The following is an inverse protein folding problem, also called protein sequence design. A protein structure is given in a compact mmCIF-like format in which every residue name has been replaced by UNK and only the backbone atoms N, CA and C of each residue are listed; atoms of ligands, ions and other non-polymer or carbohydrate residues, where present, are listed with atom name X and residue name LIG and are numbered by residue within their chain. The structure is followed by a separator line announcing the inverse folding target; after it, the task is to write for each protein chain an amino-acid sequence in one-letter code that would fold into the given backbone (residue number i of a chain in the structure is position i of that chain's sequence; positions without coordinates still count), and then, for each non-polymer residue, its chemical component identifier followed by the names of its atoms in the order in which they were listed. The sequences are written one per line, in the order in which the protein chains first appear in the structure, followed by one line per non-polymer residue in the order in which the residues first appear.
data_IF_492244743475
#
_entry.id   IF_492244743475
#
_cell.length_a   1.000
_cell.length_b   1.000
_cell.length_c   1.000
_cell.angle_alpha   90.00
_cell.angle_beta   90.00
_cell.angle_gamma   90.00
#
_symmetry.space_group_name_H-M   'P 1'
#
loop_
_entity.id
_entity.type
_entity.pdbx_description
1 polymer ?
#
# COMPACT_ATOMS: atom_id res chain seq x y z
N UNK A 1 -6.83 39.39 -21.55
CA UNK A 1 -5.68 38.13 -20.81
C UNK A 1 -5.46 38.46 -19.53
N UNK A 2 -5.64 37.87 -18.65
CA UNK A 2 -5.33 37.71 -17.32
C UNK A 2 -3.96 37.69 -16.84
N UNK A 3 -3.23 39.02 -16.37
CA UNK A 3 -1.93 38.99 -16.10
C UNK A 3 -1.53 38.31 -15.01
N UNK A 4 -2.82 37.42 -14.39
CA UNK A 4 -2.47 36.42 -13.06
C UNK A 4 -2.52 35.37 -12.97
N UNK A 5 -2.00 33.82 -12.94
CA UNK A 5 -2.43 32.60 -13.25
C UNK A 5 -3.26 32.07 -12.24
N UNK A 6 -4.27 31.09 -12.61
CA UNK A 6 -5.11 31.09 -11.97
C UNK A 6 -5.01 29.67 -10.74
N UNK A 7 -5.89 29.33 -9.70
CA UNK A 7 -5.04 28.13 -8.99
C UNK A 7 -4.75 26.65 -10.37
N UNK A 8 -5.92 26.28 -10.95
CA UNK A 8 -5.81 25.21 -11.83
C UNK A 8 -4.41 25.64 -12.82
N UNK A 9 -4.49 26.64 -13.30
CA UNK A 9 -2.81 26.60 -13.97
C UNK A 9 -1.44 26.72 -13.12
N UNK A 10 -1.48 26.96 -11.98
CA UNK A 10 -0.76 26.14 -10.99
C UNK A 10 -0.33 24.58 -10.84
N UNK A 11 -2.08 24.30 -10.63
CA UNK A 11 -1.72 22.60 -10.70
C UNK A 11 -1.52 22.07 -12.39
N UNK A 12 -1.89 22.27 -13.47
CA UNK A 12 -1.82 22.28 -14.38
C UNK A 12 0.32 22.51 -14.61
N UNK A 13 0.65 23.41 -14.23
CA UNK A 13 2.07 23.73 -14.07
C UNK A 13 2.53 22.76 -13.20
N UNK A 14 2.91 22.25 -12.73
CA UNK A 14 3.34 20.84 -11.32
C UNK A 14 2.90 19.54 -12.04
N UNK A 15 1.54 19.26 -12.88
CA UNK A 15 1.53 18.80 -14.18
C UNK A 15 2.14 18.06 -15.43
N UNK A 16 2.72 19.92 -15.95
CA UNK A 16 3.61 19.55 -16.97
C UNK A 16 1.94 19.58 -18.19
N UNK A 17 1.02 20.09 -18.20
CA UNK A 17 0.17 20.20 -18.95
C UNK A 17 0.14 21.58 -19.56
N UNK A 18 0.98 22.47 -18.98
CA UNK A 18 0.82 24.19 -19.82
C UNK A 18 1.87 23.68 -21.18
N UNK A 19 1.36 24.80 -21.81
CA UNK A 19 2.04 25.15 -22.77
C UNK A 19 2.96 26.18 -22.62
N UNK A 20 4.27 26.74 -24.06
CA UNK A 20 5.24 27.57 -22.97
C UNK A 20 5.00 28.83 -22.79
N UNK A 21 3.66 29.31 -23.25
CA UNK A 21 3.02 31.03 -23.05
C UNK A 21 2.64 31.16 -21.75
N UNK A 22 1.86 29.72 -21.32
CA UNK A 22 1.29 30.22 -20.40
C UNK A 22 2.12 29.72 -18.71
N UNK A 23 2.98 28.95 -19.05
CA UNK A 23 4.02 28.24 -17.87
C UNK A 23 5.00 29.76 -17.97
N UNK A 24 5.49 30.38 -18.70
CA UNK A 24 5.77 31.75 -18.63
C UNK A 24 5.33 32.59 -17.68
N UNK A 25 3.98 32.78 -17.58
CA UNK A 25 2.98 33.77 -16.69
C UNK A 25 3.06 32.85 -15.66
N UNK A 26 3.05 31.75 -15.19
CA UNK A 26 2.83 31.00 -14.10
C UNK A 26 4.34 31.40 -13.19
N UNK A 27 5.49 30.92 -14.51
CA UNK A 27 7.28 31.15 -13.49
C UNK A 27 7.40 32.44 -13.33
N UNK A 28 6.93 33.57 -13.70
CA UNK A 28 6.95 34.81 -13.36
C UNK A 28 5.99 35.39 -12.44
N UNK A 29 4.67 34.93 -12.05
CA UNK A 29 4.02 34.99 -10.73
C UNK A 29 4.74 34.33 -9.97
N UNK A 30 5.37 33.22 -10.02
CA UNK A 30 6.07 32.24 -8.98
C UNK A 30 7.46 32.97 -8.27
N UNK A 31 8.05 33.97 -9.04
CA UNK A 31 9.33 34.71 -9.25
C UNK A 31 9.16 35.58 -8.49
N UNK A 32 8.07 36.50 -8.22
CA UNK A 32 7.77 37.34 -6.99
C UNK A 32 6.53 37.24 -5.92
N UNK A 33 6.84 35.40 -5.67
CA UNK A 33 5.80 34.81 -4.65
C UNK A 33 6.47 33.91 -4.19
N UNK A 34 7.34 33.90 -3.46
CA UNK A 34 8.92 33.08 -2.96
C UNK A 34 8.11 32.07 -1.80
N UNK A 35 6.83 32.19 -1.27
CA UNK A 35 6.50 31.21 -0.07
C UNK A 35 5.72 30.50 -1.00
N UNK A 36 4.78 30.83 -2.13
CA UNK A 36 3.77 29.85 -3.09
C UNK A 36 4.73 29.13 -3.98
N UNK A 37 6.26 29.55 -4.48
CA UNK A 37 7.37 29.05 -5.21
C UNK A 37 7.58 28.01 -4.58
N UNK A 38 8.17 27.92 -3.00
CA UNK A 38 8.06 26.86 -2.06
C UNK A 38 7.18 25.88 -2.42
N UNK A 39 6.25 26.17 -2.14
CA UNK A 39 5.07 25.30 -2.11
C UNK A 39 4.99 24.19 -3.19
N UNK A 40 5.11 25.07 -4.42
CA UNK A 40 5.29 24.37 -5.64
C UNK A 40 5.90 23.29 -6.17
N UNK A 41 7.57 24.31 -5.32
CA UNK A 41 8.77 23.03 -5.76
C UNK A 41 8.55 21.74 -4.84
N UNK A 42 7.68 21.65 -3.79
CA UNK A 42 7.85 20.61 -3.03
C UNK A 42 6.63 19.82 -3.85
N UNK A 43 5.48 19.87 -4.55
CA UNK A 43 4.54 19.53 -5.02
C UNK A 43 5.07 18.78 -6.43
N UNK A 44 6.15 19.36 -7.07
CA UNK A 44 6.74 19.00 -8.10
C UNK A 44 7.97 17.80 -7.69
N UNK A 45 8.64 17.69 -6.03
CA UNK A 45 9.53 16.94 -5.42
C UNK A 45 8.64 15.35 -5.51
N UNK A 46 7.70 16.14 -4.70
CA UNK A 46 6.58 14.39 -4.69
C UNK A 46 6.51 13.91 -5.91
N UNK A 47 5.75 14.81 -6.85
CA UNK A 47 5.71 13.93 -8.17
C UNK A 47 6.72 13.35 -8.87
N UNK A 48 8.14 14.16 -8.44
CA UNK A 48 9.23 13.39 -9.46
C UNK A 48 9.28 11.93 -8.63
N UNK A 49 9.36 11.97 -7.28
CA UNK A 49 9.45 10.84 -6.33
C UNK A 49 8.60 10.14 -6.74
N UNK A 50 7.21 10.29 -7.39
CA UNK A 50 6.37 8.73 -7.35
C UNK A 50 6.69 8.55 -8.79
N UNK A 51 7.25 9.56 -9.98
CA UNK A 51 7.76 8.68 -11.39
C UNK A 51 9.21 8.20 -10.78
N UNK A 52 9.72 8.25 -9.89
CA UNK A 52 10.74 7.41 -9.35
C UNK A 52 10.32 6.12 -9.12
N UNK A 53 9.84 6.16 -8.66
CA UNK A 53 8.94 4.61 -7.89
C UNK A 53 8.15 4.20 -8.51
N UNK A 54 7.64 4.39 -9.84
CA UNK A 54 7.17 4.03 -10.81
C UNK A 54 7.72 3.32 -12.42
N UNK A 55 8.89 3.82 -12.49
CA UNK A 55 10.14 3.26 -13.64
C UNK A 55 10.61 2.19 -13.29
N UNK A 56 10.10 1.29 -12.46
CA UNK A 56 10.55 -0.17 -12.21
C UNK A 56 9.62 -1.12 -12.73
N UNK A 57 8.53 -0.44 -13.54
CA UNK A 57 7.87 -1.46 -14.34
C UNK A 57 8.27 -1.59 -15.85
N UNK A 58 9.26 -2.70 -16.12
CA UNK A 58 8.67 -3.97 -17.19
C UNK A 58 8.16 -3.20 -18.42
N UNK A 59 9.33 -3.43 -19.19
CA UNK A 59 9.28 -3.14 -20.94
C UNK A 59 7.76 -4.44 -20.83
N UNK A 60 6.89 -3.56 -21.66
CA UNK A 60 5.51 -4.73 -22.26
C UNK A 60 5.74 -5.18 -23.40
N UNK A 61 5.98 -6.63 -22.85
CA UNK A 61 6.37 -7.65 -23.96
C UNK A 61 5.84 -7.44 -25.20
N UNK A 62 6.13 -7.33 -26.08
CA UNK A 62 5.73 -7.11 -27.66
C UNK A 62 4.78 -7.71 -28.22
N UNK A 63 4.34 -9.06 -27.87
CA UNK A 63 2.92 -10.24 -27.64
C UNK A 63 1.61 -9.31 -27.13
N UNK A 64 2.07 -8.44 -26.77
CA UNK A 64 0.61 -7.44 -25.92
C UNK A 64 0.09 -6.48 -26.97
N UNK A 65 1.07 -6.16 -27.85
CA UNK A 65 0.77 -5.21 -28.68
C UNK A 65 0.02 -6.17 -29.76
N UNK A 66 0.36 -7.50 -30.36
CA UNK A 66 -0.31 -8.34 -31.20
C UNK A 66 -1.84 -8.79 -30.79
N UNK A 67 -1.54 -9.01 -29.71
CA UNK A 67 -3.35 -9.26 -29.29
C UNK A 67 -4.36 -7.85 -29.38
N UNK A 68 -4.01 -6.80 -28.49
CA UNK A 68 -4.82 -5.44 -28.82
C UNK A 68 -5.15 -4.97 -30.42
N UNK A 69 -4.26 -5.33 -31.32
CA UNK A 69 -4.43 -5.49 -32.90
C UNK A 69 -5.61 -6.26 -32.95
N UNK A 70 -5.94 -7.60 -32.31
CA UNK A 70 -7.13 -7.92 -32.84
C UNK A 70 -8.46 -8.12 -32.11
N UNK A 71 -8.07 -7.43 -31.36
CA UNK A 71 -9.30 -6.65 -30.39
C UNK A 71 -10.02 -5.76 -30.91
N UNK A 72 -9.88 -4.68 -32.16
CA UNK A 72 -10.20 -3.58 -32.59
C UNK A 72 -10.99 -4.26 -33.86
N UNK A 73 -12.69 -4.12 -33.58
CA UNK A 73 -13.07 -4.50 -34.85
C UNK A 73 -13.25 -2.76 -35.62
N UNK A 74 -12.84 -3.37 -37.05
CA UNK A 74 -12.87 -2.24 -37.81
C UNK A 74 -14.25 -1.92 -38.32
N UNK A 75 -14.96 -1.13 -37.70
CA UNK A 75 -16.27 -0.96 -38.17
C UNK A 75 -16.51 1.00 -38.76
N UNK A 76 -15.64 1.16 -39.20
CA UNK A 76 -15.62 2.25 -40.21
C UNK A 76 -17.15 2.32 -40.84
N UNK A 77 -17.86 2.62 -40.57
CA UNK A 77 -19.01 3.05 -40.86
C UNK A 77 -20.12 4.37 -40.46
N UNK A 78 -20.17 5.58 -40.82
CA UNK A 78 -21.25 6.41 -41.08
C UNK A 78 -22.68 6.62 -40.56
N UNK A 79 -22.41 6.95 -39.23
CA UNK A 79 -23.10 7.29 -38.04
C UNK A 79 -22.90 8.43 -37.35
N UNK A 80 -21.32 9.03 -37.67
CA UNK A 80 -21.04 10.41 -36.93
C UNK A 80 -21.40 11.58 -37.72
N UNK A 81 -22.78 11.69 -37.88
CA UNK A 81 -23.17 13.25 -38.02
C UNK A 81 -24.53 13.29 -36.91
N UNK A 82 -24.80 12.67 -35.75
CA UNK A 82 -25.63 12.87 -34.92
C UNK A 82 -25.65 12.70 -33.73
N UNK A 83 -24.77 12.82 -32.87
CA UNK A 83 -24.55 12.75 -31.28
C UNK A 83 -23.76 14.40 -31.09
N UNK A 84 -24.20 15.00 -30.04
CA UNK A 84 -23.73 15.78 -28.83
C UNK A 84 -22.28 15.42 -28.19
N UNK A 85 -21.38 16.08 -28.15
CA UNK A 85 -19.55 15.41 -27.86
C UNK A 85 -19.32 15.50 -26.08
N UNK A 86 -20.56 14.97 -25.77
CA UNK A 86 -20.44 14.77 -24.20
C UNK A 86 -20.51 13.10 -23.69
N UNK A 87 -20.15 12.15 -24.12
CA UNK A 87 -20.42 10.84 -24.17
C UNK A 87 -19.21 10.06 -24.11
N UNK A 88 -18.01 10.38 -24.29
CA UNK A 88 -16.60 9.71 -25.06
C UNK A 88 -15.97 9.72 -23.70
N UNK A 89 -16.12 10.95 -22.71
CA UNK A 89 -15.00 10.89 -21.51
C UNK A 89 -15.92 9.50 -20.73
N UNK A 90 -16.79 9.15 -20.61
CA UNK A 90 -17.55 8.55 -19.35
C UNK A 90 -17.12 6.37 -19.57
N UNK A 91 -16.82 6.42 -20.84
CA UNK A 91 -16.18 4.68 -21.09
C UNK A 91 -15.51 4.37 -19.98
N UNK A 92 -13.65 5.60 -20.81
CA UNK A 92 -12.75 5.03 -20.48
C UNK A 92 -12.51 5.29 -19.06
N UNK A 93 -12.88 6.54 -18.55
CA UNK A 93 -13.19 6.89 -17.23
C UNK A 93 -13.80 5.52 -16.20
N UNK A 94 -14.91 5.18 -16.94
CA UNK A 94 -15.06 3.80 -15.88
C UNK A 94 -14.07 2.59 -15.82
N UNK A 95 -13.95 2.41 -17.48
CA UNK A 95 -13.29 1.41 -17.53
C UNK A 95 -11.57 1.38 -16.89
N UNK A 96 -11.16 2.55 -16.80
CA UNK A 96 -10.10 2.70 -15.59
C UNK A 96 -10.27 2.36 -14.15
N UNK A 97 -11.36 3.00 -13.92
CA UNK A 97 -12.04 2.77 -12.58
C UNK A 97 -12.40 1.49 -12.01
N UNK A 98 -12.72 0.74 -12.71
CA UNK A 98 -13.18 -0.72 -12.89
C UNK A 98 -12.04 -1.54 -13.27
N UNK A 99 -11.14 -1.07 -14.05
CA UNK A 99 -9.28 -2.14 -13.75
C UNK A 99 -8.51 -1.23 -12.33
N UNK A 100 -8.61 -0.13 -11.91
CA UNK A 100 -8.20 0.04 -10.52
C UNK A 100 -9.13 -0.56 -9.38
N UNK A 101 -10.21 -1.35 -9.36
CA UNK A 101 -10.96 -1.75 -8.15
C UNK A 101 -10.54 -3.50 -8.42
N UNK A 102 -9.87 -4.11 -9.32
CA UNK A 102 -9.68 -5.50 -9.53
C UNK A 102 -8.23 -5.44 -9.37
N UNK A 103 -7.43 -4.09 -8.66
CA UNK A 103 -5.74 -4.65 -8.03
C UNK A 103 -6.34 -4.83 -6.41
N UNK A 104 -6.20 -5.95 -6.07
CA UNK A 104 -6.09 -6.28 -4.80
C UNK A 104 -5.11 -5.92 -3.97
N UNK A 105 -5.23 -4.05 -2.80
CA UNK A 105 -4.53 -3.86 -2.49
C UNK A 105 -4.54 -4.31 -0.79
N UNK A 106 -3.45 -4.85 -0.40
CA UNK A 106 -3.47 -4.99 0.60
C UNK A 106 -3.29 -4.16 1.87
N UNK A 107 -4.53 -4.31 3.00
CA UNK A 107 -4.91 -3.80 3.53
C UNK A 107 -4.09 -2.37 4.28
N UNK A 108 -4.69 -1.44 4.65
CA UNK A 108 -3.67 -0.52 4.83
C UNK A 108 -2.64 -0.89 6.66
N UNK A 109 -3.30 -2.09 7.07
CA UNK A 109 -2.64 -2.64 8.46
C UNK A 109 -1.26 -3.24 8.19
N UNK A 110 -1.39 -3.70 6.91
CA UNK A 110 0.02 -4.50 6.25
C UNK A 110 1.25 -3.18 6.25
N UNK A 111 0.99 -2.62 6.46
CA UNK A 111 2.04 -1.57 6.17
C UNK A 111 2.51 -0.63 7.64
N UNK A 112 1.73 -1.04 8.71
CA UNK A 112 1.89 -1.27 10.02
C UNK A 112 2.59 -2.06 10.66
N UNK A 113 2.16 -3.36 9.88
CA UNK A 113 2.94 -4.80 10.19
C UNK A 113 4.25 -4.65 9.97
N UNK A 114 4.61 -4.45 8.78
CA UNK A 114 6.12 -4.50 8.08
C UNK A 114 6.61 -3.12 8.79
N UNK A 115 6.29 -2.09 9.25
CA UNK A 115 6.81 -1.48 9.98
C UNK A 115 7.54 -1.50 10.90
N UNK A 116 6.24 -1.94 11.81
CA UNK A 116 6.48 -2.85 13.69
C UNK A 116 7.54 -3.87 13.35
N UNK A 117 7.25 -4.82 12.56
CA UNK A 117 8.31 -5.73 12.20
C UNK A 117 9.75 -5.24 12.24
N UNK A 118 10.13 -4.24 11.36
CA UNK A 118 11.40 -3.67 11.62
C UNK A 118 11.78 -3.33 12.89
N UNK A 119 11.02 -2.75 13.19
CA UNK A 119 11.12 -1.96 14.80
C UNK A 119 11.14 -3.48 15.72
N UNK A 120 11.09 -4.00 15.65
CA UNK A 120 10.88 -5.75 16.21
C UNK A 120 12.38 -5.89 16.36
N UNK A 121 12.85 -5.62 14.84
CA UNK A 121 14.02 -6.96 14.50
C UNK A 121 15.11 -5.54 15.11
N UNK A 122 15.22 -3.96 14.51
CA UNK A 122 16.13 -3.29 15.25
C UNK A 122 16.30 -3.81 17.32
N UNK A 123 14.83 -3.45 17.97
CA UNK A 123 14.82 -3.42 19.14
C UNK A 123 15.88 -4.89 19.96
N UNK A 124 15.42 -6.00 18.92
CA UNK A 124 16.00 -7.26 19.42
C UNK A 124 17.78 -7.62 19.09
N UNK A 125 18.49 -6.84 18.23
CA UNK A 125 19.44 -6.18 17.89
C UNK A 125 20.24 -5.46 19.68
N UNK A 126 19.31 -4.88 19.86
CA UNK A 126 19.82 -4.02 20.96
C UNK A 126 19.46 -4.57 22.40
N UNK A 127 21.08 -4.27 22.94
CA UNK A 127 21.04 -4.51 24.36
C UNK A 127 20.34 -4.14 25.39
N UNK A 128 20.01 -2.91 24.92
CA UNK A 128 19.79 -1.83 26.36
C UNK A 128 18.04 -1.80 26.34
N UNK A 129 17.11 -2.65 25.01
CA UNK A 129 16.22 -2.98 25.26
C UNK A 129 15.65 -4.24 25.71
N UNK A 130 15.11 -3.97 26.73
CA UNK A 130 14.43 -5.47 27.22
C UNK A 130 13.20 -6.18 27.13
N UNK A 131 13.39 -7.15 25.95
CA UNK A 131 12.65 -8.34 25.45
C UNK A 131 11.53 -8.46 26.64
N UNK A 132 10.31 -9.18 26.36
CA UNK A 132 9.27 -9.68 27.48
C UNK A 132 8.30 -10.50 26.56
N UNK A 133 8.93 -11.99 26.62
CA UNK A 133 8.55 -12.73 26.11
C UNK A 133 7.63 -13.44 26.89
N UNK A 134 6.96 -12.89 27.90
CA UNK A 134 5.69 -13.61 28.72
C UNK A 134 4.65 -12.99 28.06
N UNK A 135 3.81 -13.77 27.74
CA UNK A 135 2.44 -13.28 26.82
C UNK A 135 1.44 -13.68 28.10
N UNK A 136 0.47 -12.95 28.42
CA UNK A 136 -0.94 -13.72 29.48
C UNK A 136 -2.18 -13.06 27.88
N UNK A 137 -2.65 -14.64 27.38
CA UNK A 137 -3.79 -13.86 26.61
C UNK A 137 -4.92 -13.46 26.71
N UNK A 138 -5.32 -13.57 28.16
CA UNK A 138 -6.41 -13.29 28.75
C UNK A 138 -6.30 -11.65 29.41
N UNK A 139 -5.46 -11.79 29.87
CA UNK A 139 -5.14 -9.83 30.26
C UNK A 139 -4.91 -9.30 29.20
N UNK A 140 -4.35 -9.36 27.68
CA UNK A 140 -4.05 -8.88 26.23
C UNK A 140 -5.49 -8.79 25.90
N UNK A 141 -6.45 -9.88 25.75
CA UNK A 141 -7.74 -9.53 25.33
C UNK A 141 -8.87 -9.05 26.12
N UNK A 142 -8.70 -8.73 27.69
CA UNK A 142 -9.46 -8.23 28.15
C UNK A 142 -9.35 -6.35 28.14
N UNK A 143 -8.35 -6.18 28.10
CA UNK A 143 -7.35 -4.73 28.28
C UNK A 143 -7.60 -4.17 27.09
N UNK A 144 -7.23 -4.73 25.64
CA UNK A 144 -7.36 -4.20 24.44
C UNK A 144 -8.36 -4.93 22.89
N UNK A 145 -8.74 -6.31 24.22
CA UNK A 145 -10.23 -6.36 22.73
C UNK A 145 -9.40 -7.47 21.57
N UNK A 146 -7.95 -7.90 21.59
CA UNK A 146 -6.98 -8.13 20.71
C UNK A 146 -6.94 -9.54 21.09
N UNK A 147 -7.54 -10.70 20.54
CA UNK A 147 -7.23 -11.54 20.46
C UNK A 147 -6.00 -12.49 19.59
N UNK A 148 -4.96 -13.50 20.26
CA UNK A 148 -4.13 -13.73 19.08
C UNK A 148 -4.41 -15.42 19.09
N UNK A 149 -4.07 -15.31 17.75
CA UNK A 149 -3.52 -16.83 16.93
C UNK A 149 -3.07 -17.82 18.53
N UNK A 150 -3.63 -19.07 18.60
CA UNK A 150 -2.90 -20.22 19.40
C UNK A 150 -1.27 -20.75 18.38
N UNK A 151 0.01 -20.41 19.06
CA UNK A 151 1.10 -20.25 18.26
C UNK A 151 1.75 -22.42 18.08
N UNK A 152 1.83 -22.54 16.90
CA UNK A 152 2.44 -23.88 17.09
C UNK A 152 3.56 -24.19 18.56
N UNK A 153 3.73 -25.20 19.01
CA UNK A 153 4.51 -25.95 20.12
C UNK A 153 6.05 -25.36 19.71
N UNK A 154 6.38 -25.30 18.07
CA UNK A 154 8.24 -24.81 17.79
C UNK A 154 8.17 -23.54 17.56
N UNK A 155 7.09 -22.90 18.12
CA UNK A 155 7.26 -21.61 17.97
C UNK A 155 7.76 -20.85 19.27
N UNK A 156 8.62 -19.85 19.77
CA UNK A 156 8.79 -19.07 20.97
C UNK A 156 8.53 -17.54 20.89
N UNK A 157 7.57 -16.99 21.64
CA UNK A 157 7.58 -15.65 21.45
C UNK A 157 8.72 -15.05 22.54
N UNK A 158 9.50 -14.06 21.47
CA UNK A 158 10.91 -13.07 21.94
C UNK A 158 10.37 -12.20 22.64
N UNK A 159 9.25 -11.43 22.24
CA UNK A 159 8.31 -10.08 22.38
C UNK A 159 7.41 -9.78 22.56
N UNK A 160 6.36 -9.09 23.23
CA UNK A 160 5.38 -8.78 22.86
C UNK A 160 5.18 -7.04 23.45
N UNK A 161 4.35 -6.22 22.50
CA UNK A 161 4.00 -4.84 22.04
C UNK A 161 2.57 -4.45 21.89
N UNK A 162 2.53 -3.39 22.31
CA UNK A 162 1.43 -2.68 21.99
C UNK A 162 1.86 -1.47 20.81
N UNK A 163 1.97 -1.56 19.94
CA UNK A 163 1.88 -0.78 18.54
C UNK A 163 0.65 0.48 18.14
N UNK A 164 0.78 1.75 18.40
CA UNK A 164 -0.26 2.80 18.04
C UNK A 164 -0.28 2.49 16.44
N UNK A 165 -1.87 2.71 16.74
CA UNK A 165 -2.24 2.90 14.95
C UNK A 165 -3.40 4.14 14.38
N UNK A 166 -3.90 4.23 13.30
CA UNK A 166 -4.55 5.88 13.25
C UNK A 166 -6.04 5.32 14.49
N UNK A 167 -6.21 4.32 14.19
CA UNK A 167 -7.86 3.52 14.91
C UNK A 167 -7.66 3.37 16.45
N UNK A 168 -7.41 2.05 16.31
CA UNK A 168 -7.29 1.06 18.01
C UNK A 168 -5.43 0.84 17.38
N UNK A 169 -5.14 0.55 18.65
CA UNK A 169 -3.74 -0.22 19.25
C UNK A 169 -4.15 -1.31 18.26
N UNK A 170 -2.35 -1.95 17.99
CA UNK A 170 -2.92 -3.40 17.59
C UNK A 170 -1.30 -4.15 18.50
N UNK A 171 -1.24 -5.44 18.61
CA UNK A 171 -0.47 -6.25 18.87
C UNK A 171 0.60 -6.42 18.46
N UNK A 172 1.98 -6.27 18.23
CA UNK A 172 2.91 -7.31 17.91
C UNK A 172 3.21 -8.16 18.53
N UNK A 173 3.03 -9.29 18.38
CA UNK A 173 4.52 -10.43 19.08
C UNK A 173 5.12 -10.95 18.05
N UNK A 174 6.59 -10.89 18.61
CA UNK A 174 7.90 -11.28 18.04
C UNK A 174 7.92 -12.89 18.07
N UNK A 175 8.27 -13.47 17.16
CA UNK A 175 8.65 -14.97 17.87
C UNK A 175 9.64 -15.54 16.55
N UNK A 176 10.30 -16.66 17.43
CA UNK A 176 11.46 -17.23 16.91
C UNK A 176 11.08 -18.54 16.53
N UNK A 177 10.99 -18.99 15.49
CA UNK A 177 10.73 -20.97 15.43
C UNK A 177 12.57 -21.06 16.01
N UNK A 178 12.32 -22.54 16.05
CA UNK A 178 13.41 -23.78 16.41
C UNK A 178 14.02 -23.39 15.27
N UNK A 179 13.76 -23.22 13.79
CA UNK A 179 14.72 -23.35 12.92
C UNK A 179 15.45 -21.93 13.29
N UNK A 180 15.54 -21.15 13.86
CA UNK A 180 15.86 -20.13 14.33
C UNK A 180 14.98 -18.83 13.13
N UNK A 181 14.10 -19.19 12.65
CA UNK A 181 13.32 -18.14 11.71
C UNK A 181 12.43 -16.77 12.89
N UNK A 182 13.31 -15.60 12.60
CA UNK A 182 12.23 -14.55 13.16
C UNK A 182 11.25 -14.11 12.25
N UNK A 183 10.30 -13.87 13.05
CA UNK A 183 9.03 -13.37 12.34
C UNK A 183 8.31 -12.71 13.39
N UNK A 184 7.66 -11.82 12.64
CA UNK A 184 5.99 -11.26 13.68
C UNK A 184 4.82 -11.33 13.42
N UNK A 185 3.75 -11.64 14.30
CA UNK A 185 2.58 -11.46 14.27
C UNK A 185 2.20 -10.19 14.32
N UNK A 186 1.76 -9.71 13.66
CA UNK A 186 0.58 -8.56 14.19
C UNK A 186 -0.86 -8.37 14.25
N UNK A 187 -1.52 -8.29 15.26
CA UNK A 187 -2.63 -8.24 15.66
C UNK A 187 -3.76 -7.04 15.94
N UNK A 188 -5.09 -6.98 15.25
CA UNK A 188 -5.74 -5.30 15.03
C UNK A 188 -7.07 -5.88 15.45
N UNK A 189 -7.66 -5.74 16.18
CA UNK A 189 -9.17 -5.46 16.20
C UNK A 189 -9.82 -4.81 15.83
N UNK A 190 -9.73 -5.15 13.83
CA UNK A 190 -10.34 -3.95 12.74
C UNK A 190 -10.57 -5.01 11.81
N UNK A 191 -12.54 -4.82 11.77
CA UNK A 191 -12.93 -5.53 10.82
C UNK A 191 -12.49 -5.52 9.35
N UNK A 192 -11.02 -5.72 8.49
CA UNK A 192 -10.42 -4.91 7.15
C UNK A 192 -11.28 -5.97 6.14
N UNK A 193 -10.88 -5.33 4.81
CA UNK A 193 -11.34 -6.34 3.74
C UNK A 193 -10.38 -7.50 3.15
N UNK A 194 -9.38 -8.19 4.57
CA UNK A 194 -8.30 -8.85 4.50
C UNK A 194 -9.72 -9.93 4.25
N UNK A 195 -8.63 -11.19 3.07
CA UNK A 195 -9.85 -12.81 3.04
C UNK A 195 -9.56 -13.61 3.98
N UNK A 196 -10.48 -14.15 4.11
CA UNK A 196 -10.07 -15.44 5.50
C UNK A 196 -9.57 -16.36 5.55
N UNK A 197 -9.25 -16.70 4.40
CA UNK A 197 -7.84 -17.22 3.87
C UNK A 197 -6.14 -16.50 3.91
N UNK A 198 -5.44 -16.92 3.91
CA UNK A 198 -4.31 -15.90 4.55
C UNK A 198 -3.87 -15.89 2.44
N UNK A 199 -3.66 -15.13 2.65
CA UNK A 199 -2.81 -14.36 1.16
C UNK A 199 -1.28 -13.61 1.58
N UNK A 200 0.25 -13.98 0.38
CA UNK A 200 1.14 -13.30 0.75
C UNK A 200 1.37 -12.76 -0.31
N UNK A 201 2.15 -11.44 0.05
CA UNK A 201 2.60 -10.43 -0.97
C UNK A 201 3.80 -9.95 0.15
N UNK A 202 5.18 -9.52 -1.35
CA UNK A 202 6.27 -8.94 -1.10
C UNK A 202 5.98 -7.37 -0.81
N UNK A 203 6.63 -6.99 0.82
CA UNK A 203 6.53 -5.61 1.03
C UNK A 203 7.56 -4.92 1.13
N UNK A 204 8.37 -4.23 0.21
CA UNK A 204 9.86 -4.10 0.54
C UNK A 204 10.98 -5.47 0.39
N UNK A 205 11.56 -5.07 1.41
CA UNK A 205 12.53 -6.46 1.52
C UNK A 205 11.70 -7.51 2.45
N UNK A 206 10.48 -7.42 3.56
CA UNK A 206 9.89 -8.59 4.08
C UNK A 206 8.65 -8.93 2.98
N UNK A 207 8.11 -10.60 3.44
CA UNK A 207 6.96 -10.59 3.01
C UNK A 207 6.38 -10.38 4.22
N UNK A 208 5.33 -10.39 4.02
CA UNK A 208 3.69 -10.41 5.04
C UNK A 208 2.56 -11.10 4.07
N UNK A 209 2.04 -12.17 5.04
CA UNK A 209 0.97 -12.83 5.28
C UNK A 209 0.14 -12.26 5.95
N UNK A 210 -1.13 -12.12 5.07
CA UNK A 210 -2.44 -11.21 6.17
C UNK A 210 -3.65 -11.87 5.65
N UNK A 211 -4.44 -12.03 7.20
CA UNK A 211 -5.64 -12.39 6.83
C UNK A 211 -6.94 -12.01 8.31
N UNK A 212 -7.99 -12.34 8.11
CA UNK A 212 -8.98 -11.89 9.02
C UNK A 212 -9.46 -12.89 9.97
N UNK A 213 -10.41 -13.27 10.93
CA UNK A 213 -10.66 -14.11 11.60
C UNK A 213 -11.59 -13.37 12.43
N UNK A 214 -13.11 -13.44 12.54
CA UNK A 214 -13.95 -12.64 12.65
C UNK A 214 -14.02 -11.37 12.69
N UNK A 215 -13.57 -10.62 14.36
CA UNK A 215 -13.44 -9.13 13.82
C UNK A 215 -11.81 -8.85 14.29
N UNK A 216 -11.65 -9.88 14.09
CA UNK A 216 -9.81 -9.49 14.37
C UNK A 216 -8.86 -10.18 12.61
N UNK A 217 -8.08 -9.07 12.76
CA UNK A 217 -7.24 -8.64 10.84
C UNK A 217 -5.39 -8.86 12.00
N UNK A 218 -5.09 -9.73 11.22
CA UNK A 218 -3.72 -10.33 11.20
C UNK A 218 -2.76 -10.38 10.22
N UNK A 219 -1.46 -9.77 10.75
CA UNK A 219 -0.49 -10.19 9.51
C UNK A 219 0.92 -10.58 10.13
N UNK A 220 1.10 -11.97 9.45
CA UNK A 220 2.43 -12.39 9.73
C UNK A 220 3.66 -12.01 8.83
N UNK A 221 4.72 -11.57 9.23
CA UNK A 221 5.66 -10.52 8.63
C UNK A 221 7.52 -11.49 9.15
N UNK A 222 7.80 -11.65 7.54
CA UNK A 222 9.13 -12.53 7.57
C UNK A 222 9.70 -12.01 6.72
N UNK A 223 11.24 -12.30 6.62
CA UNK A 223 12.43 -12.30 5.22
C UNK A 223 11.93 -13.66 4.32
N UNK A 224 11.06 -14.68 4.63
CA UNK A 224 10.80 -15.39 3.86
C UNK A 224 9.84 -15.62 2.65
N UNK A 225 10.35 -16.40 1.48
CA UNK A 225 9.29 -16.24 0.16
C UNK A 225 7.45 -16.03 0.50
N UNK A 226 7.24 -15.46 -0.25
CA UNK A 226 5.91 -15.06 -0.27
C UNK A 226 4.66 -16.30 -0.16
N UNK A 227 5.33 -17.43 -1.15
CA UNK A 227 4.25 -18.46 -0.66
C UNK A 227 5.13 -19.38 0.63
N UNK A 228 6.16 -19.14 1.08
CA UNK A 228 6.29 -19.90 2.47
C UNK A 228 5.93 -19.09 3.45
N UNK A 229 5.03 -17.96 3.65
CA UNK A 229 4.84 -17.35 4.77
C UNK A 229 3.63 -17.75 4.60
N UNK A 230 2.63 -17.80 3.19
CA UNK A 230 1.17 -17.63 2.92
C UNK A 230 0.71 -19.66 3.88
N UNK A 231 1.62 -20.59 3.28
CA UNK A 231 1.07 -21.48 4.18
C UNK A 231 1.71 -21.76 5.38
N UNK A 232 2.71 -20.88 5.89
CA UNK A 232 3.01 -20.75 7.70
C UNK A 232 1.65 -20.11 8.30
N UNK A 233 0.82 -18.91 7.67
CA UNK A 233 -0.32 -18.30 7.90
C UNK A 233 -1.45 -19.03 7.74
N UNK A 234 -1.60 -19.79 6.87
CA UNK A 234 -2.22 -21.14 6.54
C UNK A 234 -2.59 -22.46 7.52
N UNK A 235 -1.07 -22.31 8.40
CA UNK A 235 -1.29 -23.36 9.33
C UNK A 235 -1.87 -22.85 10.98
N UNK A 236 -1.13 -21.01 10.95
CA UNK A 236 -1.17 -20.03 11.93
C UNK A 236 -2.65 -20.31 12.18
N UNK A 237 -4.00 -20.01 10.90
CA UNK A 237 -5.79 -19.73 10.24
C UNK A 237 -5.75 -20.81 11.16
N UNK A 238 -5.39 -21.78 11.25
CA UNK A 238 -6.35 -23.35 11.56
C UNK A 238 -6.75 -23.37 12.79
N UNK A 239 -5.52 -23.14 13.71
CA UNK A 239 -5.76 -23.40 15.49
C UNK A 239 -6.16 -22.02 15.89
#
# INVERSE_FOLDING_TARGET
MTDRPTDVEIDAYIDGELDVERRFVVETHLSRRPALAARVMGDLSTRSALRLLTHDRRRIPGDMMAKAERLVPAQRSRWRRLMPAGLVTGGLAAGIAAWAVGIDRPPAYVSYAVASHRIAMMRADMNSQIETPKFDAREIALNTRIAMPTLPDDWHVTDVQLFPTDKEPALLMAVRTDEGRRMTIFAVHEKTHAPEEPDAVREGAQSVAYWRRGDMSYALTGDQEPRTMDATAEELARI
#
